data_IF_967252149705
#
_entry.id   IF_967252149705
#
_cell.length_a   1.000
_cell.length_b   1.000
_cell.length_c   1.000
_cell.angle_alpha   90.00
_cell.angle_beta   90.00
_cell.angle_gamma   90.00
#
_symmetry.space_group_name_H-M   'P 1'
#
loop_
_entity.id
_entity.type
_entity.pdbx_description
1 polymer ?
#
# COMPACT_ATOMS: atom_id res chain seq x y z
N UNK A 1 -81.43 33.29 11.01
CA UNK A 1 -80.26 32.42 9.99
C UNK A 1 -79.10 32.77 10.59
N UNK A 2 -78.20 32.34 11.28
CA UNK A 2 -76.96 32.10 11.80
C UNK A 2 -75.82 30.99 11.79
N UNK A 3 -75.24 32.09 10.70
CA UNK A 3 -74.24 31.77 10.39
C UNK A 3 -72.84 30.97 10.92
N UNK A 4 -72.77 29.96 11.70
CA UNK A 4 -71.40 29.33 12.42
C UNK A 4 -70.37 29.33 11.51
N UNK A 5 -69.50 30.31 11.73
CA UNK A 5 -67.89 30.45 10.95
C UNK A 5 -67.28 29.14 11.76
N UNK A 6 -66.55 27.97 11.44
CA UNK A 6 -65.69 27.03 12.42
C UNK A 6 -64.50 27.43 11.82
N UNK A 7 -63.62 27.77 13.13
CA UNK A 7 -62.08 28.42 12.22
C UNK A 7 -61.76 26.88 12.58
N UNK A 8 -61.07 26.54 11.65
CA UNK A 8 -59.94 25.23 11.29
C UNK A 8 -58.65 25.18 11.89
N UNK A 9 -58.34 25.36 12.69
CA UNK A 9 -56.91 25.23 13.55
C UNK A 9 -56.31 24.15 13.28
N UNK A 10 -55.05 24.56 12.22
CA UNK A 10 -54.10 23.30 11.72
C UNK A 10 -53.13 23.74 12.11
N UNK A 11 -52.67 22.51 13.27
CA UNK A 11 -51.91 22.33 13.95
C UNK A 11 -50.47 21.65 12.96
N UNK A 12 -49.56 22.13 13.20
CA UNK A 12 -48.78 22.14 11.97
C UNK A 12 -47.49 21.19 13.35
N UNK A 13 -47.43 19.73 13.22
CA UNK A 13 -46.38 18.86 13.88
C UNK A 13 -45.05 18.81 13.30
N UNK A 14 -44.14 19.64 14.15
CA UNK A 14 -42.92 19.88 13.71
C UNK A 14 -42.42 18.29 14.14
N UNK A 15 -42.21 17.71 13.23
CA UNK A 15 -41.29 16.23 13.61
C UNK A 15 -39.77 16.19 13.61
N UNK A 16 -39.53 16.68 14.65
CA UNK A 16 -38.56 17.02 15.20
C UNK A 16 -37.11 15.63 15.05
N UNK A 17 -36.89 15.63 13.69
CA UNK A 17 -35.80 14.60 13.02
C UNK A 17 -34.50 14.55 13.96
N UNK A 18 -34.10 13.67 15.47
CA UNK A 18 -33.46 13.67 15.92
C UNK A 18 -32.16 12.78 14.87
N UNK A 19 -31.15 13.59 13.83
CA UNK A 19 -30.44 12.80 13.48
C UNK A 19 -29.63 11.99 14.30
N UNK A 20 -29.32 10.55 14.79
CA UNK A 20 -28.13 9.63 14.98
C UNK A 20 -27.05 10.32 14.29
N UNK A 21 -26.26 11.44 14.79
CA UNK A 21 -24.73 11.00 13.83
C UNK A 21 -24.30 9.56 15.05
N UNK A 22 -24.17 8.81 14.26
CA UNK A 22 -22.90 7.59 14.90
C UNK A 22 -21.50 8.21 14.62
N UNK A 23 -20.73 8.01 15.59
CA UNK A 23 -19.25 8.74 15.88
C UNK A 23 -18.74 7.70 14.86
N UNK A 24 -18.44 7.80 13.50
CA UNK A 24 -17.23 7.15 13.14
C UNK A 24 -16.11 6.69 13.55
N UNK A 25 -16.08 5.65 13.96
CA UNK A 25 -14.89 5.26 15.00
C UNK A 25 -13.76 5.40 14.19
N UNK A 26 -12.49 5.40 14.65
CA UNK A 26 -11.55 5.53 13.76
C UNK A 26 -11.27 4.35 14.01
N UNK A 27 -10.45 3.46 13.41
CA UNK A 27 -9.73 2.27 13.40
C UNK A 27 -8.58 2.08 14.06
N UNK A 28 -8.62 0.98 14.56
CA UNK A 28 -7.52 0.72 15.26
C UNK A 28 -6.09 0.37 14.60
N UNK A 29 -4.57 0.81 15.00
CA UNK A 29 -3.59 0.28 14.69
C UNK A 29 -3.48 -1.15 14.34
N UNK A 30 -4.22 -2.33 14.77
CA UNK A 30 -4.41 -3.56 14.78
C UNK A 30 -5.44 -3.77 13.23
N UNK A 31 -6.57 -3.01 13.24
CA UNK A 31 -7.41 -3.05 11.88
C UNK A 31 -6.91 -2.29 11.45
N UNK A 32 -6.03 -2.00 11.08
CA UNK A 32 -5.16 -1.24 10.01
C UNK A 32 -4.38 -2.06 9.40
N UNK A 33 -3.58 -2.75 9.96
CA UNK A 33 -2.59 -3.53 9.99
C UNK A 33 -3.20 -4.64 9.35
N UNK A 34 -4.36 -5.74 9.58
CA UNK A 34 -5.26 -6.92 9.40
C UNK A 34 -5.72 -6.05 7.36
N UNK A 35 -6.40 -4.71 7.87
CA UNK A 35 -6.55 -4.54 6.25
C UNK A 35 -5.53 -4.44 5.11
N UNK A 36 -4.65 -3.99 5.65
CA UNK A 36 -3.51 -3.97 4.68
C UNK A 36 -2.87 -5.21 4.52
N UNK A 37 -2.84 -6.35 5.24
CA UNK A 37 -2.35 -7.89 4.93
C UNK A 37 -3.48 -8.41 4.17
N UNK A 38 -4.39 -7.95 4.84
CA UNK A 38 -5.75 -8.70 3.24
C UNK A 38 -5.18 -8.13 2.21
N UNK A 39 -5.04 -6.89 1.94
CA UNK A 39 -5.15 -6.25 0.39
C UNK A 39 -3.85 -6.94 -0.13
N UNK A 40 -2.62 -7.10 0.71
CA UNK A 40 -1.12 -7.73 0.32
C UNK A 40 -1.53 -9.09 -0.09
N UNK A 41 -1.98 -10.09 0.60
CA UNK A 41 -2.60 -11.29 0.49
C UNK A 41 -3.16 -11.54 -0.43
N UNK A 42 -4.61 -10.87 -0.91
CA UNK A 42 -5.18 -11.21 -2.20
C UNK A 42 -4.29 -10.34 -3.87
N UNK A 43 -3.24 -9.36 -3.45
CA UNK A 43 -2.11 -9.13 -4.67
C UNK A 43 -1.09 -10.55 -4.93
N UNK A 44 -0.86 -10.90 -3.53
CA UNK A 44 -0.34 -12.03 -4.02
C UNK A 44 -0.25 -12.75 -4.68
N UNK A 45 -1.68 -13.36 -4.43
CA UNK A 45 -2.45 -14.69 -4.78
C UNK A 45 -2.54 -14.88 -6.14
N UNK A 46 -3.28 -13.44 -5.99
CA UNK A 46 -3.61 -13.55 -7.80
C UNK A 46 -2.19 -13.15 -8.80
N UNK A 47 -1.27 -12.34 -8.52
CA UNK A 47 0.07 -12.62 -9.08
C UNK A 47 1.06 -13.81 -9.12
N UNK A 48 0.27 -15.21 -8.11
CA UNK A 48 0.90 -16.55 -8.22
C UNK A 48 0.10 -16.87 -9.22
N UNK A 49 -0.76 -16.36 -9.77
CA UNK A 49 -1.70 -17.30 -10.54
C UNK A 49 -0.83 -17.31 -12.26
N UNK A 50 -0.05 -18.07 -12.69
CA UNK A 50 0.43 -18.27 -13.73
C UNK A 50 -0.21 -19.69 -14.75
N UNK A 51 0.25 -19.16 -15.85
CA UNK A 51 0.13 -20.03 -16.87
C UNK A 51 1.51 -20.94 -16.77
N UNK A 52 1.34 -22.20 -16.88
CA UNK A 52 2.55 -23.19 -16.75
C UNK A 52 3.18 -22.80 -18.34
N UNK A 53 4.42 -22.87 -18.25
CA UNK A 53 5.14 -22.03 -19.20
C UNK A 53 5.82 -24.25 -19.79
N UNK A 54 5.96 -25.16 -18.60
CA UNK A 54 6.93 -26.48 -19.38
C UNK A 54 7.71 -26.04 -18.65
N UNK A 55 8.48 -24.99 -18.46
CA UNK A 55 9.76 -24.98 -17.93
C UNK A 55 9.54 -24.72 -16.27
N UNK A 56 10.13 -25.81 -15.54
CA UNK A 56 10.10 -26.04 -14.35
C UNK A 56 10.63 -24.32 -12.87
N UNK A 57 12.16 -23.87 -13.80
CA UNK A 57 12.54 -22.89 -13.21
C UNK A 57 12.04 -21.62 -13.67
N UNK A 58 11.49 -21.51 -14.49
CA UNK A 58 10.54 -20.10 -15.07
C UNK A 58 9.66 -19.98 -14.43
N UNK A 59 8.61 -21.08 -14.61
CA UNK A 59 7.17 -21.48 -13.71
C UNK A 59 7.95 -21.01 -12.17
N UNK A 60 8.63 -21.37 -11.07
CA UNK A 60 8.50 -21.30 -9.99
C UNK A 60 9.47 -20.01 -9.80
N UNK A 61 10.18 -19.46 -10.52
CA UNK A 61 10.50 -18.03 -10.61
C UNK A 61 9.60 -17.07 -10.64
N UNK A 62 8.67 -17.17 -11.55
CA UNK A 62 7.28 -16.56 -11.93
C UNK A 62 6.32 -16.10 -10.67
N UNK A 63 6.43 -17.71 -9.98
CA UNK A 63 5.74 -17.70 -8.93
C UNK A 63 6.34 -16.85 -7.10
N UNK A 64 7.34 -17.09 -7.73
CA UNK A 64 8.37 -17.19 -6.09
C UNK A 64 8.69 -15.65 -5.99
N UNK A 65 8.70 -15.08 -6.81
CA UNK A 65 8.99 -13.21 -7.05
C UNK A 65 7.55 -12.50 -6.48
N UNK A 66 6.41 -12.83 -6.83
CA UNK A 66 5.18 -12.00 -6.50
C UNK A 66 4.85 -12.74 -4.84
N UNK A 67 5.45 -13.90 -4.34
CA UNK A 67 5.47 -14.34 -2.86
C UNK A 67 6.64 -13.47 -2.19
N UNK A 68 7.53 -13.54 -2.11
CA UNK A 68 8.76 -13.17 -2.30
C UNK A 68 8.16 -11.24 -1.78
N UNK A 69 7.90 -10.64 -2.56
CA UNK A 69 7.13 -9.24 -3.16
C UNK A 69 6.08 -9.06 -2.04
N UNK A 70 4.90 -10.02 -1.92
CA UNK A 70 4.16 -9.91 -0.84
C UNK A 70 4.76 -10.08 0.74
N UNK A 71 5.99 -11.17 1.47
CA UNK A 71 6.63 -10.89 2.17
C UNK A 71 7.34 -9.56 2.73
N UNK A 72 7.42 -8.58 1.22
CA UNK A 72 8.09 -7.34 2.09
C UNK A 72 6.84 -6.50 1.98
N UNK A 73 5.90 -6.53 1.29
CA UNK A 73 4.93 -5.62 1.64
C UNK A 73 4.23 -5.70 2.91
N UNK A 74 4.76 -6.93 3.79
CA UNK A 74 3.57 -7.34 4.87
C UNK A 74 4.75 -6.62 6.35
N UNK A 75 6.14 -6.87 5.50
CA UNK A 75 6.99 -6.34 6.62
C UNK A 75 6.78 -4.90 7.00
N UNK A 76 6.66 -4.38 5.69
CA UNK A 76 6.19 -2.83 5.03
C UNK A 76 5.32 -2.46 6.43
N UNK A 77 4.18 -3.32 6.26
CA UNK A 77 2.61 -2.62 7.17
C UNK A 77 3.35 -3.08 8.43
N UNK A 78 4.04 -4.15 9.05
CA UNK A 78 4.55 -4.08 10.22
C UNK A 78 5.19 -3.00 10.77
N UNK A 79 6.54 -2.71 10.00
CA UNK A 79 6.99 -0.94 10.33
C UNK A 79 5.89 0.13 10.17
N UNK A 80 4.99 -0.02 9.84
CA UNK A 80 4.14 1.22 9.89
C UNK A 80 3.45 1.15 11.83
N UNK A 81 2.55 -0.33 11.83
CA UNK A 81 1.50 -0.37 12.85
C UNK A 81 2.44 -1.05 14.30
N UNK A 82 3.52 -2.40 14.26
CA UNK A 82 4.03 -2.35 15.19
C UNK A 82 5.02 -1.10 16.13
N UNK A 83 4.78 -1.63 17.32
CA UNK A 83 5.28 -1.23 18.45
C UNK A 83 7.07 -1.36 18.93
N UNK A 84 6.52 -3.58 18.76
CA UNK A 84 7.63 -3.43 18.99
C UNK A 84 9.06 -3.76 18.43
N UNK A 85 10.04 -3.55 19.06
CA UNK A 85 11.46 -2.95 18.46
C UNK A 85 11.95 -4.10 17.81
N UNK A 86 12.02 -5.88 18.84
CA UNK A 86 12.31 -6.50 18.03
C UNK A 86 11.58 -7.23 17.17
N UNK A 87 10.47 -6.93 16.56
CA UNK A 87 9.45 -7.37 15.16
C UNK A 87 9.79 -6.00 14.06
N UNK A 88 10.16 -5.03 14.62
CA UNK A 88 11.10 -4.10 13.75
C UNK A 88 11.70 -4.61 13.20
N UNK A 89 12.71 -4.53 13.69
CA UNK A 89 13.91 -5.47 13.25
C UNK A 89 13.58 -6.30 12.63
N UNK A 90 13.48 -7.12 12.90
CA UNK A 90 13.01 -8.55 12.38
C UNK A 90 12.68 -8.15 10.59
N UNK A 91 11.16 -6.94 10.54
CA UNK A 91 10.60 -6.93 9.29
C UNK A 91 11.78 -6.10 8.56
N UNK A 92 12.92 -5.51 9.25
CA UNK A 92 13.74 -4.61 8.01
C UNK A 92 14.68 -6.46 7.42
N UNK A 93 15.04 -7.12 8.40
CA UNK A 93 15.47 -7.73 7.87
C UNK A 93 15.37 -8.70 6.87
N UNK A 94 13.38 -9.37 6.89
CA UNK A 94 13.25 -9.64 5.99
C UNK A 94 12.29 -8.79 4.54
N UNK A 95 12.96 -7.82 4.87
CA UNK A 95 12.67 -6.85 3.69
C UNK A 95 13.61 -6.93 2.96
N UNK A 96 15.25 -7.23 3.63
CA UNK A 96 16.49 -6.60 2.72
C UNK A 96 16.88 -8.22 2.28
N UNK A 97 16.60 -9.20 2.97
CA UNK A 97 16.89 -10.90 2.71
C UNK A 97 15.88 -10.77 1.30
N UNK A 98 14.56 -10.89 0.91
CA UNK A 98 13.47 -11.12 0.44
C UNK A 98 13.98 -10.18 -0.92
N UNK A 99 14.38 -8.77 -0.87
CA UNK A 99 14.84 -8.21 -2.53
C UNK A 99 16.24 -8.92 -2.85
N UNK A 100 17.37 -9.37 -1.87
CA UNK A 100 18.59 -10.37 -2.70
C UNK A 100 17.78 -11.10 -2.93
N UNK A 101 16.57 -12.12 -2.36
CA UNK A 101 16.33 -13.40 -3.03
C UNK A 101 15.69 -12.97 -4.55
N UNK A 102 14.80 -12.10 -4.53
CA UNK A 102 14.28 -11.39 -5.88
C UNK A 102 14.77 -11.39 -7.22
N UNK A 103 16.07 -10.72 -6.73
CA UNK A 103 17.25 -10.64 -7.88
C UNK A 103 18.22 -11.63 -7.79
N UNK A 104 18.41 -12.95 -7.26
CA UNK A 104 19.21 -13.84 -7.53
C UNK A 104 18.44 -14.85 -8.04
N UNK A 105 16.76 -14.87 -7.76
CA UNK A 105 15.39 -15.52 -8.78
C UNK A 105 15.86 -15.10 -10.02
N UNK A 106 15.85 -13.87 -10.61
CA UNK A 106 16.03 -13.13 -11.84
C UNK A 106 17.25 -13.32 -12.59
N UNK A 107 18.06 -13.49 -11.60
CA UNK A 107 19.81 -13.61 -12.49
C UNK A 107 19.91 -15.44 -13.33
N UNK A 108 18.91 -16.16 -12.03
CA UNK A 108 18.83 -17.78 -12.41
C UNK A 108 18.61 -17.96 -13.67
N UNK A 109 17.33 -17.41 -13.97
CA UNK A 109 16.60 -17.68 -15.59
C UNK A 109 17.24 -16.65 -16.41
N UNK A 110 18.29 -15.68 -15.78
CA UNK A 110 18.63 -15.21 -17.15
C UNK A 110 18.37 -13.53 -17.52
N UNK A 111 16.87 -13.22 -16.31
CA UNK A 111 16.37 -11.83 -16.13
C UNK A 111 17.01 -10.45 -16.18
N UNK A 112 17.26 -9.69 -16.43
CA UNK A 112 17.72 -8.70 -15.92
C UNK A 112 17.49 -7.85 -14.82
N UNK A 113 18.13 -7.13 -13.87
CA UNK A 113 17.80 -7.23 -12.52
C UNK A 113 17.22 -5.81 -13.24
N UNK A 114 16.13 -5.94 -12.35
CA UNK A 114 15.12 -4.73 -12.37
C UNK A 114 15.97 -3.20 -11.38
N UNK A 115 16.30 -1.92 -11.84
CA UNK A 115 16.87 -1.11 -11.08
C UNK A 115 16.17 -1.29 -9.63
N UNK A 116 17.34 -1.38 -8.42
CA UNK A 116 16.97 -2.10 -7.12
C UNK A 116 15.78 -1.04 -6.75
N UNK A 117 14.68 -1.37 -6.23
CA UNK A 117 13.41 -0.35 -5.56
C UNK A 117 14.16 -0.34 -4.44
N UNK A 118 14.09 1.49 -3.94
CA UNK A 118 15.15 1.76 -3.29
C UNK A 118 14.29 1.30 -2.33
N UNK A 119 14.87 1.35 -0.80
CA UNK A 119 14.85 0.27 0.44
C UNK A 119 13.36 1.23 0.99
N UNK A 120 12.68 1.04 1.71
CA UNK A 120 11.79 1.85 2.37
C UNK A 120 12.14 3.24 3.44
N UNK A 121 12.92 2.84 4.17
CA UNK A 121 13.86 3.94 4.71
C UNK A 121 15.10 4.41 3.91
N UNK A 122 14.98 4.57 2.36
CA UNK A 122 15.75 5.32 1.64
C UNK A 122 15.26 6.75 1.59
N UNK A 123 16.13 7.75 1.55
CA UNK A 123 15.28 9.53 1.47
C UNK A 123 15.16 9.29 -0.13
N UNK A 124 13.92 9.90 -0.64
CA UNK A 124 13.56 9.96 -1.94
C UNK A 124 14.63 10.38 -2.75
N UNK A 125 14.88 9.84 -3.44
CA UNK A 125 15.61 10.21 -5.22
C UNK A 125 16.19 11.72 -5.23
N UNK A 126 16.93 12.77 -4.75
CA UNK A 126 17.47 13.89 -4.70
C UNK A 126 17.02 14.42 -6.75
N UNK A 127 16.67 14.84 -6.97
CA UNK A 127 16.39 15.45 -8.28
C UNK A 127 18.19 15.51 -8.89
N UNK A 128 18.43 15.07 -10.36
CA UNK A 128 19.93 15.37 -10.64
C UNK A 128 20.07 16.67 -10.19
N UNK A 129 21.20 17.54 -9.55
CA UNK A 129 21.65 18.99 -9.38
C UNK A 129 22.10 19.11 -10.90
N UNK A 130 21.35 19.70 -11.79
CA UNK A 130 21.75 20.20 -12.94
C UNK A 130 23.74 20.64 -13.32
N UNK A 131 24.18 19.76 -13.88
CA UNK A 131 25.38 19.77 -14.10
C UNK A 131 25.43 21.09 -14.81
N UNK A 132 25.88 22.66 -14.02
CA UNK A 132 26.09 23.41 -14.86
C UNK A 132 27.40 23.15 -15.80
N UNK A 133 27.55 23.21 -16.93
CA UNK A 133 28.01 23.04 -17.84
C UNK A 133 29.32 24.43 -17.68
N UNK A 134 30.64 24.61 -17.97
CA UNK A 134 31.58 25.14 -17.89
C UNK A 134 30.96 26.03 -19.18
N UNK A 135 30.84 27.76 -18.82
CA UNK A 135 31.18 28.95 -19.83
C UNK A 135 32.75 28.98 -20.37
N UNK A 136 32.82 28.45 -22.00
CA UNK A 136 33.89 28.62 -22.17
C UNK A 136 33.57 30.13 -22.68
N UNK A 137 34.89 31.06 -21.61
CA UNK A 137 34.97 32.25 -22.34
C UNK A 137 35.87 32.30 -23.26
N UNK A 138 35.47 32.78 -24.65
CA UNK A 138 36.42 33.04 -25.69
C UNK A 138 36.87 34.41 -25.46
N UNK A 139 38.00 34.49 -25.02
CA UNK A 139 38.51 36.40 -25.19
C UNK A 139 39.37 35.80 -26.64
N UNK A 140 38.91 37.00 -27.63
CA UNK A 140 39.96 37.06 -28.39
C UNK A 140 39.96 38.54 -28.71
#
# INVERSE_FOLDING_TARGET
MSISSRKSVIRFAVLAALGLSTPLAASTPSEQFMAENDAVMARMHAAMEIQPTGDIDRDFVAMMIPHHQGGIDMAVAVLRHSNNEQIRRLAQEIIVEQQQEIAALRLAVGEPLSASYPAPTSPPPTAPVGVEAPRHHHEG
#
